data_IF_521463254434
#
_entry.id   IF_521463254434
#
_cell.length_a   1.000
_cell.length_b   1.000
_cell.length_c   1.000
_cell.angle_alpha   90.00
_cell.angle_beta   90.00
_cell.angle_gamma   90.00
#
_symmetry.space_group_name_H-M   'P 1'
#
loop_
_entity.id
_entity.type
_entity.pdbx_description
1 polymer ?
#
# COMPACT_ATOMS: atom_id res chain seq x y z
N UNK A 1 14.45 21.59 6.15
CA UNK A 1 13.90 20.32 5.11
C UNK A 1 13.66 19.04 6.13
N UNK A 2 12.22 18.84 6.48
CA UNK A 2 12.18 17.74 8.17
C UNK A 2 12.68 16.46 6.76
N UNK A 3 13.65 15.52 7.45
CA UNK A 3 13.91 14.60 7.17
C UNK A 3 13.01 13.20 7.48
N UNK A 4 12.17 12.38 6.33
CA UNK A 4 11.49 12.24 6.89
C UNK A 4 11.99 10.54 7.51
N UNK A 5 11.44 9.95 8.83
CA UNK A 5 12.34 8.80 9.59
C UNK A 5 12.48 7.62 8.24
N UNK A 6 13.60 7.24 8.19
CA UNK A 6 14.42 6.16 7.16
C UNK A 6 13.59 5.07 7.99
N UNK A 7 12.70 4.20 7.21
CA UNK A 7 12.75 2.77 7.25
C UNK A 7 13.67 1.96 6.98
N UNK A 8 13.74 1.13 8.30
CA UNK A 8 14.86 0.42 7.89
C UNK A 8 14.34 -0.63 6.32
N UNK A 9 15.48 -0.73 5.75
CA UNK A 9 15.29 -1.08 4.52
C UNK A 9 15.07 -2.21 4.50
N UNK A 10 13.56 -2.94 4.80
CA UNK A 10 13.34 -4.11 4.54
C UNK A 10 12.92 -4.47 3.00
N UNK A 11 13.84 -5.27 2.92
CA UNK A 11 14.19 -6.20 1.68
C UNK A 11 12.82 -6.95 1.12
N UNK A 12 11.42 -5.95 0.46
CA UNK A 12 10.82 -6.64 0.42
C UNK A 12 10.68 -7.41 -1.55
N UNK A 13 10.69 -9.18 -0.85
CA UNK A 13 10.70 -9.34 -1.91
C UNK A 13 9.11 -10.36 -2.44
N UNK A 14 8.87 -10.20 -3.19
CA UNK A 14 7.57 -11.04 -4.08
C UNK A 14 7.48 -12.88 -3.10
N UNK A 15 6.76 -13.95 -3.13
CA UNK A 15 6.75 -14.72 -2.60
C UNK A 15 7.55 -14.72 -1.21
N UNK A 16 7.95 -13.78 -0.82
CA UNK A 16 7.71 -13.55 1.10
C UNK A 16 6.52 -14.23 1.75
N UNK A 17 6.79 -14.50 2.84
CA UNK A 17 5.77 -14.68 3.66
C UNK A 17 5.66 -13.87 5.26
N UNK A 18 4.94 -13.22 5.70
CA UNK A 18 4.52 -12.75 6.48
C UNK A 18 3.21 -12.56 7.34
N UNK A 19 3.28 -12.39 8.85
CA UNK A 19 2.17 -12.44 9.64
C UNK A 19 1.72 -11.46 9.87
N UNK A 20 0.41 -11.31 9.41
CA UNK A 20 -1.10 -9.99 9.78
C UNK A 20 -2.23 -10.10 10.65
N UNK A 21 -2.23 -10.11 11.56
CA UNK A 21 -3.52 -10.24 12.47
C UNK A 21 -3.43 -11.52 12.97
N UNK A 22 -2.35 -12.50 13.22
CA UNK A 22 -2.61 -13.67 12.95
C UNK A 22 -2.71 -14.97 12.11
N UNK A 23 -2.91 -14.39 10.78
CA UNK A 23 -2.70 -14.96 9.91
C UNK A 23 -1.60 -15.01 8.70
N UNK A 24 -0.95 -16.15 8.38
CA UNK A 24 0.09 -16.12 7.24
C UNK A 24 -0.39 -15.79 5.90
N UNK A 25 0.34 -14.92 5.28
CA UNK A 25 0.21 -14.30 3.45
C UNK A 25 1.35 -14.40 3.03
N UNK A 26 1.41 -14.60 1.77
CA UNK A 26 2.22 -14.58 0.81
C UNK A 26 2.38 -13.07 -0.11
N UNK A 27 3.63 -12.19 0.30
CA UNK A 27 3.50 -11.39 -0.47
C UNK A 27 3.31 -11.36 -2.05
N UNK A 28 2.86 -10.37 -2.65
CA UNK A 28 2.68 -10.79 -4.36
C UNK A 28 3.11 -9.10 -4.77
N UNK A 29 2.82 -8.25 -4.16
CA UNK A 29 3.76 -7.10 -5.17
C UNK A 29 3.24 -5.70 -4.04
N UNK A 30 3.71 -4.73 -4.40
CA UNK A 30 4.24 -3.53 -3.27
C UNK A 30 3.33 -2.66 -4.26
N UNK A 31 2.69 -1.54 -2.52
CA UNK A 31 1.61 -0.98 -3.06
C UNK A 31 2.40 0.44 -2.64
N UNK A 32 2.08 1.88 -3.17
CA UNK A 32 2.26 2.84 -2.69
C UNK A 32 1.16 4.04 -2.43
N UNK A 33 0.83 5.28 -1.57
CA UNK A 33 -0.44 6.04 -1.76
C UNK A 33 -0.21 6.59 -2.90
N UNK A 34 -1.37 7.12 -3.85
CA UNK A 34 -1.49 7.71 -4.53
C UNK A 34 -1.57 9.52 -4.23
N UNK A 35 -0.52 9.92 -4.77
CA UNK A 35 -0.19 11.28 -4.21
C UNK A 35 -1.47 11.99 -5.05
N UNK A 36 -2.46 12.61 -4.31
CA UNK A 36 -3.33 13.30 -5.50
C UNK A 36 -3.13 14.76 -5.99
N UNK A 37 -2.64 15.12 -6.99
CA UNK A 37 -2.26 16.47 -7.53
C UNK A 37 -3.50 17.64 -7.49
N UNK A 38 -3.12 18.79 -6.79
CA UNK A 38 -3.99 19.52 -6.86
C UNK A 38 -4.51 20.11 -8.44
N UNK A 39 -5.65 20.01 -8.27
CA UNK A 39 -6.36 20.02 -9.81
C UNK A 39 -6.41 21.80 -10.27
N UNK A 40 -5.52 21.90 -10.60
CA UNK A 40 -5.04 23.32 -11.24
C UNK A 40 -6.53 24.09 -11.75
N UNK A 41 -7.50 23.56 -12.26
CA UNK A 41 -9.00 24.04 -13.10
C UNK A 41 -9.71 24.74 -11.80
N UNK A 42 -10.29 25.71 -11.85
CA UNK A 42 -10.90 26.59 -10.40
C UNK A 42 -12.36 26.17 -10.09
N UNK A 43 -13.21 25.95 -11.23
CA UNK A 43 -14.23 24.99 -11.94
C UNK A 43 -14.40 23.79 -11.23
N UNK A 44 -13.28 22.73 -11.53
CA UNK A 44 -13.11 21.37 -11.21
C UNK A 44 -12.85 21.03 -10.00
N UNK A 45 -11.71 21.72 -9.57
CA UNK A 45 -11.16 21.72 -7.78
C UNK A 45 -12.30 22.20 -7.07
N UNK A 46 -13.40 22.95 -7.15
CA UNK A 46 -14.22 23.13 -6.45
C UNK A 46 -14.94 21.87 -6.81
N UNK A 47 -15.97 21.34 -7.87
CA UNK A 47 -16.46 19.94 -7.91
C UNK A 47 -15.62 19.31 -6.65
N UNK A 48 -14.64 18.30 -7.12
CA UNK A 48 -13.97 17.58 -6.77
C UNK A 48 -13.45 17.56 -5.55
N UNK A 49 -13.69 19.13 -4.57
CA UNK A 49 -13.33 19.14 -3.24
C UNK A 49 -15.03 19.09 -2.66
N UNK A 50 -16.02 19.45 -3.60
CA UNK A 50 -17.05 18.90 -2.42
C UNK A 50 -17.43 17.33 -2.55
N UNK A 51 -16.95 16.47 -3.47
CA UNK A 51 -17.05 15.65 -3.80
C UNK A 51 -16.39 14.72 -2.70
N UNK A 52 -14.83 15.01 -2.82
CA UNK A 52 -13.78 14.34 -1.30
C UNK A 52 -14.52 14.71 -0.23
N UNK A 53 -15.18 16.02 0.12
CA UNK A 53 -16.35 16.46 1.24
C UNK A 53 -17.14 15.32 1.96
N UNK A 54 -18.04 14.74 0.92
CA UNK A 54 -19.40 14.11 0.78
C UNK A 54 -18.84 12.49 0.90
N UNK A 55 -17.51 11.89 0.19
CA UNK A 55 -16.92 10.91 0.59
C UNK A 55 -16.41 10.98 1.90
N UNK A 56 -15.46 12.35 2.55
CA UNK A 56 -14.93 11.75 3.56
C UNK A 56 -16.36 11.76 4.55
N UNK A 57 -17.32 12.53 4.85
CA UNK A 57 -18.21 12.23 5.32
C UNK A 57 -18.89 10.74 5.27
N UNK A 58 -19.06 10.22 4.95
CA UNK A 58 -19.21 9.09 4.61
C UNK A 58 -18.82 8.17 5.07
N UNK A 59 -17.21 8.12 5.89
CA UNK A 59 -16.76 7.31 6.62
C UNK A 59 -17.11 7.34 8.16
N UNK A 60 -16.13 6.48 9.00
CA UNK A 60 -16.70 6.51 10.08
C UNK A 60 -15.93 7.42 10.53
N UNK A 61 -15.94 8.10 11.82
CA UNK A 61 -15.06 9.03 12.61
C UNK A 61 -13.88 7.97 12.64
N UNK A 62 -13.15 9.14 12.18
CA UNK A 62 -11.48 8.64 12.37
C UNK A 62 -10.38 7.79 11.48
N UNK A 63 -11.65 7.91 10.77
CA UNK A 63 -11.47 6.80 9.43
C UNK A 63 -10.56 7.86 8.10
N UNK A 64 -10.11 7.13 7.43
CA UNK A 64 -9.41 7.71 5.88
C UNK A 64 -9.60 6.44 4.51
N UNK A 65 -10.01 7.02 3.38
CA UNK A 65 -9.49 6.37 2.51
C UNK A 65 -8.51 6.64 1.82
N UNK A 66 -7.72 5.92 1.42
CA UNK A 66 -6.34 5.63 0.83
C UNK A 66 -6.66 4.98 -0.21
N UNK A 67 -6.20 5.64 -1.57
CA UNK A 67 -6.01 5.10 -2.77
C UNK A 67 -4.61 4.45 -2.94
N UNK A 68 -3.89 3.65 -3.24
CA UNK A 68 -3.45 2.74 -3.70
C UNK A 68 -2.84 2.41 -4.89
N UNK A 69 -1.76 2.51 -5.51
CA UNK A 69 -1.37 2.21 -7.18
C UNK A 69 -0.29 1.22 -6.37
N UNK A 70 0.37 0.21 -7.62
CA UNK A 70 1.57 -0.62 -7.99
C UNK A 70 2.45 0.44 -7.85
N UNK A 71 3.76 -0.05 -6.73
CA UNK A 71 4.81 0.73 -7.35
C UNK A 71 6.36 -0.29 -7.29
N UNK A 72 7.14 0.42 -7.24
CA UNK A 72 8.75 -0.54 -6.97
C UNK A 72 9.08 -1.00 -5.36
N UNK A 73 9.80 -1.86 -5.10
CA UNK A 73 9.85 -2.12 -3.23
C UNK A 73 9.96 -1.07 -2.99
N UNK A 74 11.04 0.09 -3.32
CA UNK A 74 11.86 1.50 -2.61
C UNK A 74 10.83 2.50 -2.47
N UNK A 75 9.61 2.18 -3.28
CA UNK A 75 8.29 3.15 -2.72
C UNK A 75 7.52 3.06 -1.80
N UNK A 76 7.58 1.59 -1.63
CA UNK A 76 6.32 0.34 -0.76
C UNK A 76 5.92 1.09 0.43
N UNK A 77 5.11 1.62 0.82
CA UNK A 77 4.10 2.07 1.97
C UNK A 77 3.61 0.43 2.15
N UNK A 78 2.48 0.18 1.35
CA UNK A 78 1.93 -1.26 1.76
C UNK A 78 2.58 -2.52 1.05
N UNK A 79 1.96 -3.52 1.24
CA UNK A 79 1.78 -4.55 0.77
C UNK A 79 0.57 -5.37 -0.01
N UNK A 80 0.28 -6.36 -1.03
CA UNK A 80 -0.44 -6.94 -1.22
C UNK A 80 -0.03 -8.49 -0.71
N UNK A 81 -1.13 -9.20 0.03
CA UNK A 81 -0.96 -10.51 0.41
C UNK A 81 -2.08 -11.67 -0.23
N UNK A 82 -1.72 -12.33 -0.57
CA UNK A 82 -2.58 -13.98 -0.96
C UNK A 82 -2.63 -14.78 0.21
N UNK A 83 -3.90 -14.69 0.63
CA UNK A 83 -4.09 -16.21 1.59
C UNK A 83 -4.96 -16.60 2.41
N UNK A 84 -6.01 -15.88 3.18
CA UNK A 84 -7.37 -16.42 3.65
C UNK A 84 -8.16 -14.89 3.37
N UNK A 85 -8.54 -15.29 2.36
CA UNK A 85 -9.37 -13.56 1.86
C UNK A 85 -8.42 -12.64 1.18
N UNK A 86 -6.89 -12.58 0.86
CA UNK A 86 -6.04 -11.93 1.35
C UNK A 86 -6.02 -10.61 1.48
N UNK A 87 -5.25 -9.73 1.58
CA UNK A 87 -5.16 -8.69 2.32
C UNK A 87 -4.18 -7.56 1.75
N UNK A 88 -4.61 -6.46 1.78
CA UNK A 88 -3.59 -5.63 1.67
C UNK A 88 -3.04 -4.30 3.11
N UNK A 89 -2.15 -4.48 3.49
CA UNK A 89 -1.19 -3.98 4.58
C UNK A 89 -0.42 -2.91 4.79
N UNK A 90 -0.13 -2.25 5.37
CA UNK A 90 1.09 -1.92 5.40
C UNK A 90 2.18 -2.34 6.03
N UNK A 91 3.57 -1.83 5.48
CA UNK A 91 4.96 -2.58 5.94
C UNK A 91 5.12 -2.46 7.49
N UNK A 92 4.85 -1.83 7.91
CA UNK A 92 5.24 -1.20 9.42
C UNK A 92 4.03 -2.65 10.44
N UNK A 93 3.19 -3.56 9.78
CA UNK A 93 2.12 -3.77 10.52
C UNK A 93 2.75 -5.02 10.10
N UNK A 94 3.51 -5.60 9.79
CA UNK A 94 3.94 -7.25 9.07
C UNK A 94 4.73 -7.66 10.05
N UNK A 95 5.37 -8.70 9.86
CA UNK A 95 6.62 -9.72 10.39
C UNK A 95 6.70 -11.05 8.98
N UNK A 96 7.65 -10.75 8.75
CA UNK A 96 8.37 -11.41 7.88
C UNK A 96 8.44 -13.11 8.64
N UNK A 97 7.87 -13.94 7.87
CA UNK A 97 8.55 -15.34 8.65
C UNK A 97 8.73 -16.32 7.87
N UNK A 98 9.61 -16.01 6.96
CA UNK A 98 10.35 -16.95 5.73
C UNK A 98 9.71 -16.41 4.03
N UNK A 99 10.25 -17.77 3.84
CA UNK A 99 9.33 -17.38 2.09
C UNK A 99 8.58 -18.86 1.72
N UNK A 100 8.15 -18.51 0.71
CA UNK A 100 6.80 -19.84 0.25
C UNK A 100 8.13 -20.86 -0.51
N UNK A 101 7.50 -22.05 -0.38
CA UNK A 101 8.21 -23.16 -1.17
C UNK A 101 8.17 -23.26 -2.14
N UNK A 102 8.67 -22.56 -3.14
CA UNK A 102 8.50 -22.19 -4.64
C UNK A 102 10.27 -22.95 -5.19
N UNK A 103 10.06 -23.20 -6.25
CA UNK A 103 11.31 -22.94 -7.07
C UNK A 103 12.19 -21.55 -7.24
N UNK A 104 13.45 -22.04 -6.88
CA UNK A 104 13.94 -20.21 -7.15
C UNK A 104 13.53 -19.52 -8.70
N UNK A 105 12.81 -20.21 -9.80
CA UNK A 105 12.49 -19.63 -11.36
C UNK A 105 11.31 -19.51 -10.45
N UNK A 106 10.27 -20.00 -9.62
CA UNK A 106 9.42 -19.67 -9.55
C UNK A 106 9.52 -18.29 -8.96
N UNK A 107 9.92 -18.61 -8.08
CA UNK A 107 10.57 -17.04 -7.03
C UNK A 107 11.03 -15.77 -8.12
N UNK A 108 12.18 -16.25 -9.16
CA UNK A 108 11.98 -15.20 -9.79
C UNK A 108 11.23 -14.42 -10.83
N UNK A 109 10.44 -15.35 -11.26
CA UNK A 109 9.43 -14.95 -12.19
C UNK A 109 8.35 -14.40 -11.69
N UNK A 110 8.02 -14.76 -10.19
CA UNK A 110 6.92 -14.13 -9.21
C UNK A 110 7.31 -12.55 -9.21
N UNK A 111 8.73 -12.42 -8.68
CA UNK A 111 9.02 -11.12 -8.48
C UNK A 111 9.48 -9.89 -9.58
N UNK A 112 9.63 -10.69 -10.79
CA UNK A 112 9.54 -10.24 -12.23
C UNK A 112 8.34 -9.60 -12.63
N UNK A 113 7.47 -10.68 -12.31
CA UNK A 113 6.02 -9.72 -12.48
C UNK A 113 5.45 -8.46 -11.52
N UNK A 114 5.99 -8.66 -10.21
CA UNK A 114 5.50 -7.41 -8.96
C UNK A 114 6.22 -6.70 -9.82
N UNK A 115 7.71 -6.59 -10.01
CA UNK A 115 8.52 -5.22 -10.17
C UNK A 115 7.61 -5.04 -11.55
N UNK A 116 7.35 -5.55 -12.83
CA UNK A 116 6.41 -5.27 -13.83
C UNK A 116 5.33 -4.45 -13.58
N UNK A 117 4.52 -5.02 -12.68
CA UNK A 117 3.49 -4.13 -12.03
C UNK A 117 3.55 -2.77 -11.33
N UNK A 118 4.75 -2.75 -10.57
CA UNK A 118 5.33 -1.57 -10.29
C UNK A 118 5.58 -0.52 -10.86
N UNK A 119 6.90 -0.52 -12.29
CA UNK A 119 6.90 -0.40 -13.35
C UNK A 119 5.70 0.58 -13.92
N UNK A 120 4.53 -0.47 -14.24
CA UNK A 120 3.12 0.00 -14.68
C UNK A 120 2.49 1.20 -14.13
N UNK A 121 2.34 0.79 -12.14
CA UNK A 121 2.10 2.17 -11.83
C UNK A 121 0.40 2.11 -11.72
N UNK A 122 -0.44 1.26 -11.81
CA UNK A 122 -2.01 1.10 -12.13
C UNK A 122 -2.30 1.30 -10.48
N UNK A 123 -4.23 1.78 -10.67
CA UNK A 123 -4.46 2.03 -9.95
C UNK A 123 -4.58 0.40 -9.15
N UNK A 124 -4.71 0.01 -8.08
CA UNK A 124 -4.75 -1.22 -7.43
C UNK A 124 -6.16 -0.91 -6.74
N UNK A 125 -6.20 -0.54 -5.38
CA UNK A 125 -7.24 -0.40 -4.31
C UNK A 125 -7.84 0.66 -3.93
N UNK A 126 -8.60 0.90 -3.12
CA UNK A 126 -8.73 1.63 -2.05
C UNK A 126 -9.08 1.40 -0.96
N UNK A 127 -8.25 1.29 0.06
CA UNK A 127 -8.55 1.14 1.81
C UNK A 127 -8.81 1.78 2.69
N UNK A 128 -9.38 1.24 4.12
CA UNK A 128 -10.07 2.45 4.86
C UNK A 128 -9.05 1.97 5.92
N UNK A 129 -8.23 2.94 6.52
CA UNK A 129 -7.36 2.86 7.58
C UNK A 129 -7.50 4.08 8.58
N UNK A 130 -7.41 3.65 10.01
CA UNK A 130 -7.78 5.12 11.20
C UNK A 130 -6.98 6.20 10.74
N UNK A 131 -7.29 7.00 10.85
CA UNK A 131 -6.56 8.23 11.21
C UNK A 131 -5.26 8.40 12.07
N UNK A 132 -4.36 7.66 11.71
CA UNK A 132 -2.79 7.81 12.85
C UNK A 132 -2.98 9.39 13.69
N UNK A 133 -3.30 9.57 14.44
CA UNK A 133 -2.94 10.55 14.95
C UNK A 133 -1.43 11.09 15.15
N UNK A 134 -1.02 11.77 14.94
CA UNK A 134 0.29 12.49 15.15
C UNK A 134 0.55 12.37 16.31
N UNK A 135 1.23 11.82 17.21
CA UNK A 135 1.19 11.86 18.44
C UNK A 135 2.54 13.25 18.27
N UNK A 136 2.03 13.89 18.71
CA UNK A 136 3.12 15.18 19.05
C UNK A 136 2.53 16.40 18.13
N UNK A 137 2.00 17.65 18.36
CA UNK A 137 2.02 19.21 18.38
C UNK A 137 1.48 19.65 19.88
#
# INVERSE_FOLDING_TARGET
MPKTPTTTAINLVAGARFKFEGRSYRLNSFLCEIQEQPIEHPILASIFAEWDAEEAASLPEGMKRIKLRYCLPEEATHVSGSGVAGCVVGIDEIQFDGMVQWSEQQLAEHHQEALRRGRDGSYSVTIMRPITKIKGA
#
